data_IF_099141114303
#
_entry.id   IF_099141114303
#
_cell.length_a   1.000
_cell.length_b   1.000
_cell.length_c   1.000
_cell.angle_alpha   90.00
_cell.angle_beta   90.00
_cell.angle_gamma   90.00
#
_symmetry.space_group_name_H-M   'P 1'
#
loop_
_entity.id
_entity.type
_entity.pdbx_description
1 polymer ?
#
# COMPACT_ATOMS: atom_id res chain seq x y z
N UNK A 1 14.13 -0.43 -18.14
CA UNK A 1 13.96 -0.61 -19.70
C UNK A 1 13.55 0.85 -20.45
N UNK A 2 14.49 1.26 -21.60
CA UNK A 2 14.34 2.89 -22.00
C UNK A 2 12.69 2.65 -23.20
N UNK A 3 12.11 3.48 -22.01
CA UNK A 3 10.77 3.73 -22.88
C UNK A 3 10.37 4.11 -24.22
N UNK A 4 11.59 4.92 -24.40
CA UNK A 4 11.71 5.59 -25.89
C UNK A 4 12.17 4.53 -27.03
N UNK A 5 12.63 3.25 -27.40
CA UNK A 5 13.08 2.60 -28.34
C UNK A 5 12.35 1.41 -28.42
N UNK A 6 11.38 0.85 -27.30
CA UNK A 6 10.72 -0.42 -27.64
C UNK A 6 9.25 -0.31 -27.80
N UNK A 7 8.44 0.56 -27.27
CA UNK A 7 7.02 0.51 -27.19
C UNK A 7 6.05 -0.45 -26.76
N UNK A 8 7.21 -1.03 -25.85
CA UNK A 8 6.53 -2.26 -24.73
C UNK A 8 7.48 -1.80 -23.28
N UNK A 9 5.95 -1.09 -22.51
CA UNK A 9 6.18 -0.84 -21.08
C UNK A 9 6.48 -1.96 -20.25
N UNK A 10 6.52 -3.01 -20.59
CA UNK A 10 5.77 -4.54 -19.80
C UNK A 10 6.64 -5.37 -20.34
N UNK A 11 7.53 -6.03 -19.09
CA UNK A 11 8.25 -6.95 -19.66
C UNK A 11 7.60 -8.43 -18.25
N UNK A 12 7.13 -9.23 -18.93
CA UNK A 12 6.24 -10.29 -18.47
C UNK A 12 7.48 -10.89 -17.11
N UNK A 13 8.50 -10.73 -17.06
CA UNK A 13 8.89 -11.26 -15.77
C UNK A 13 9.76 -10.39 -14.57
N UNK A 14 8.82 -9.11 -14.82
CA UNK A 14 9.14 -7.99 -14.26
C UNK A 14 7.98 -7.52 -13.46
N UNK A 15 7.88 -7.38 -11.75
CA UNK A 15 6.90 -6.92 -11.80
C UNK A 15 6.20 -5.93 -11.83
N UNK A 16 5.14 -5.02 -12.02
CA UNK A 16 4.56 -4.00 -12.75
C UNK A 16 4.22 -2.94 -11.73
N UNK A 17 4.54 -3.22 -9.83
CA UNK A 17 4.50 -2.71 -9.05
C UNK A 17 5.75 -2.42 -8.58
N UNK A 18 5.82 -1.18 -7.80
CA UNK A 18 7.60 -1.01 -7.18
C UNK A 18 7.38 -0.95 -5.89
N UNK A 19 8.35 -2.22 -5.55
CA UNK A 19 8.73 -3.03 -3.99
C UNK A 19 8.65 -2.19 -3.35
N UNK A 20 8.83 -0.94 -3.27
CA UNK A 20 9.24 -0.16 -1.95
C UNK A 20 7.54 0.92 -1.61
N UNK A 21 6.72 0.24 -2.70
CA UNK A 21 5.22 0.98 -1.98
C UNK A 21 4.66 -0.13 -2.46
N UNK A 22 4.39 -1.34 -2.93
CA UNK A 22 3.93 -2.60 -2.68
C UNK A 22 3.51 -2.70 -1.14
N UNK A 23 2.34 -3.21 -0.81
CA UNK A 23 2.09 -3.35 0.53
C UNK A 23 2.34 -5.27 0.54
N UNK A 24 2.06 -6.22 1.51
CA UNK A 24 2.12 -7.11 1.45
C UNK A 24 1.41 -8.05 0.94
N UNK A 25 2.07 -9.18 0.21
CA UNK A 25 1.21 -9.88 -0.88
C UNK A 25 -0.09 -10.05 -0.80
N UNK A 26 -0.58 -10.74 0.93
CA UNK A 26 -1.69 -10.72 1.25
C UNK A 26 -3.51 -10.08 0.44
N UNK A 27 -2.56 -8.80 0.33
CA UNK A 27 -4.00 -7.65 -0.14
C UNK A 27 -4.30 -8.38 -2.00
N UNK A 28 -3.43 -8.95 -2.64
CA UNK A 28 -3.63 -9.21 -3.26
C UNK A 28 -4.62 -10.57 -3.93
N UNK A 29 -5.75 -10.19 -5.04
CA UNK A 29 -6.83 -11.31 -5.08
C UNK A 29 -5.65 -12.67 -5.23
N UNK A 30 -6.02 -13.73 -4.66
CA UNK A 30 -5.77 -15.21 -4.78
C UNK A 30 -5.33 -15.49 -6.27
N UNK A 31 -5.02 -16.24 -6.76
CA UNK A 31 -5.30 -17.26 -8.78
C UNK A 31 -5.98 -18.23 -8.12
N UNK A 32 -6.52 -19.13 -6.70
CA UNK A 32 -7.43 -19.35 -7.11
C UNK A 32 -8.50 -19.11 -6.74
N UNK A 33 -8.75 -17.76 -6.24
CA UNK A 33 -10.49 -17.06 -6.16
C UNK A 33 -11.56 -17.48 -7.15
N UNK A 34 -12.41 -17.56 -6.70
CA UNK A 34 -13.59 -17.70 -7.67
C UNK A 34 -13.74 -16.39 -8.77
N UNK A 35 -13.55 -17.09 -10.10
CA UNK A 35 -14.00 -15.95 -11.47
C UNK A 35 -15.67 -15.09 -11.19
N UNK A 36 -15.48 -14.61 -10.76
CA UNK A 36 -16.75 -13.62 -10.45
C UNK A 36 -17.68 -13.65 -11.81
N UNK A 37 -16.50 -13.72 -13.37
CA UNK A 37 -17.19 -13.29 -14.68
C UNK A 37 -17.82 -14.58 -14.96
N UNK A 38 -17.61 -15.50 -14.66
CA UNK A 38 -18.23 -16.63 -15.03
C UNK A 38 -19.80 -16.94 -14.39
N UNK A 39 -19.91 -16.11 -13.18
CA UNK A 39 -21.52 -16.29 -12.70
C UNK A 39 -22.23 -15.36 -13.01
N UNK A 40 -23.26 -15.85 -13.45
CA UNK A 40 -24.42 -16.15 -14.59
C UNK A 40 -25.50 -15.40 -13.72
N UNK A 41 -25.73 -15.62 -12.53
CA UNK A 41 -26.57 -14.90 -11.32
C UNK A 41 -26.24 -13.87 -10.75
N UNK A 42 -26.86 -12.52 -11.03
CA UNK A 42 -26.08 -11.39 -10.75
C UNK A 42 -25.93 -10.91 -8.78
N UNK A 43 -27.34 -11.52 -8.19
CA UNK A 43 -27.16 -11.35 -6.70
C UNK A 43 -26.42 -12.41 -5.87
N UNK A 44 -25.99 -13.55 -6.51
CA UNK A 44 -24.59 -14.62 -6.89
C UNK A 44 -23.32 -13.99 -6.63
N UNK A 45 -23.48 -13.59 -7.86
CA UNK A 45 -22.20 -12.47 -8.21
C UNK A 45 -21.68 -11.46 -6.94
N UNK A 46 -22.58 -10.67 -6.74
CA UNK A 46 -22.30 -9.78 -5.70
C UNK A 46 -22.43 -10.15 -4.58
N UNK A 47 -23.14 -11.26 -4.06
CA UNK A 47 -22.41 -12.00 -2.68
C UNK A 47 -21.29 -12.72 -2.54
N UNK A 48 -21.03 -12.80 -3.27
CA UNK A 48 -19.33 -13.56 -3.90
C UNK A 48 -18.17 -12.47 -3.73
N UNK A 49 -18.60 -11.19 -4.51
CA UNK A 49 -17.77 -10.00 -4.51
C UNK A 49 -17.55 -9.70 -3.28
N UNK A 50 -18.99 -9.57 -2.52
CA UNK A 50 -18.56 -9.26 -0.96
C UNK A 50 -17.86 -9.71 0.11
N UNK A 51 -17.88 -11.15 -0.02
CA UNK A 51 -17.09 -12.05 0.69
C UNK A 51 -15.73 -12.06 0.28
N UNK A 52 -15.22 -12.14 -0.67
CA UNK A 52 -14.29 -11.86 -1.40
C UNK A 52 -13.53 -10.56 -0.77
N UNK A 53 -14.30 -9.66 -1.20
CA UNK A 53 -13.67 -7.99 -0.69
C UNK A 53 -13.48 -7.52 0.81
N UNK A 54 -14.29 -8.53 1.83
CA UNK A 54 -14.14 -8.68 3.05
C UNK A 54 -12.81 -9.69 3.28
N UNK A 55 -12.59 -10.76 3.02
CA UNK A 55 -11.78 -11.58 2.80
C UNK A 55 -10.24 -11.17 2.72
N UNK A 56 -9.84 -10.30 1.37
CA UNK A 56 -8.57 -10.61 1.34
C UNK A 56 -8.66 -8.96 0.94
N UNK A 57 -9.79 -8.18 1.46
CA UNK A 57 -9.62 -6.56 1.10
C UNK A 57 -8.47 -5.83 0.19
N UNK A 58 -8.56 -6.29 -1.02
CA UNK A 58 -8.20 -5.80 -2.56
C UNK A 58 -7.67 -4.22 -2.39
N UNK A 59 -8.70 -3.59 -1.54
CA UNK A 59 -8.45 -1.63 -1.41
C UNK A 59 -6.88 -1.35 -0.87
N UNK A 60 -6.63 -2.21 -0.27
CA UNK A 60 -5.46 -2.28 0.94
C UNK A 60 -4.19 -2.01 -0.19
N UNK A 61 -4.46 -2.75 -1.57
CA UNK A 61 -3.36 -2.48 -2.48
C UNK A 61 -3.21 -1.20 -2.70
N UNK A 62 -3.95 -0.11 -2.76
CA UNK A 62 -3.80 1.46 -3.27
C UNK A 62 -3.79 1.91 -1.76
N UNK A 63 -4.60 1.42 -0.92
CA UNK A 63 -4.30 2.26 -0.01
C UNK A 63 -2.56 2.90 0.75
N UNK A 64 -2.07 1.36 0.96
CA UNK A 64 -0.60 1.55 1.11
C UNK A 64 0.06 2.33 1.05
N UNK A 65 0.30 1.96 -0.68
CA UNK A 65 1.05 3.06 -1.64
C UNK A 65 0.51 4.75 -1.03
N UNK A 66 -0.35 5.10 -0.74
CA UNK A 66 -1.26 6.36 -0.54
C UNK A 66 -0.94 6.71 0.48
N UNK A 67 -0.71 6.21 1.71
CA UNK A 67 -0.02 6.17 3.05
C UNK A 67 1.53 6.71 2.94
N UNK A 68 2.21 5.98 2.64
CA UNK A 68 3.33 6.48 2.02
C UNK A 68 3.59 7.79 1.41
N UNK A 69 3.10 7.79 0.06
CA UNK A 69 3.09 8.99 -0.44
C UNK A 69 2.68 10.19 0.65
N UNK A 70 1.49 9.94 0.92
CA UNK A 70 1.45 11.03 2.43
C UNK A 70 2.40 11.46 3.20
N UNK A 71 2.74 10.35 3.94
CA UNK A 71 3.94 10.41 4.79
C UNK A 71 5.13 11.29 3.98
N UNK A 72 5.51 10.68 2.86
CA UNK A 72 6.71 11.55 1.83
C UNK A 72 6.22 12.82 1.95
N UNK A 73 4.94 13.04 1.69
CA UNK A 73 4.78 14.88 1.06
C UNK A 73 4.96 15.47 2.60
N UNK A 74 4.58 14.82 3.52
CA UNK A 74 4.41 15.61 5.31
C UNK A 74 6.26 15.57 5.60
N UNK A 75 6.88 14.64 5.23
CA UNK A 75 8.23 14.13 5.70
C UNK A 75 8.91 13.73 4.75
N UNK A 76 9.89 15.23 4.26
CA UNK A 76 10.81 15.70 3.60
C UNK A 76 11.93 14.04 3.50
N UNK A 77 12.61 13.81 4.80
CA UNK A 77 13.39 12.81 4.89
C UNK A 77 13.18 11.38 4.51
N UNK A 78 11.77 11.04 4.26
CA UNK A 78 11.43 9.63 4.00
C UNK A 78 11.43 9.74 1.89
N UNK A 79 12.00 10.39 1.03
CA UNK A 79 11.73 11.12 0.04
C UNK A 79 13.13 10.10 -0.79
N UNK A 80 14.31 10.00 -0.06
CA UNK A 80 15.12 9.01 -0.82
C UNK A 80 14.89 7.14 -0.63
N UNK A 81 15.63 7.14 -1.37
CA UNK A 81 15.27 5.48 -1.76
C UNK A 81 16.05 4.69 -0.40
N UNK A 82 17.13 5.42 0.15
CA UNK A 82 17.17 4.57 0.97
C UNK A 82 16.74 4.85 2.43
N UNK A 83 16.25 5.95 2.78
CA UNK A 83 14.96 6.36 4.17
C UNK A 83 14.10 5.29 3.67
N UNK A 84 13.43 5.11 2.59
CA UNK A 84 12.29 4.56 2.42
C UNK A 84 12.31 3.00 2.38
N UNK A 85 13.53 2.42 2.13
CA UNK A 85 13.93 1.02 2.51
C UNK A 85 14.17 1.08 3.80
N UNK A 86 14.94 1.12 4.65
CA UNK A 86 14.68 1.31 6.15
C UNK A 86 13.86 1.28 6.52
N UNK A 87 12.47 2.17 6.16
CA UNK A 87 11.37 2.41 7.28
C UNK A 87 10.55 1.01 6.75
N UNK A 88 10.40 0.83 4.88
CA UNK A 88 9.66 0.12 4.83
C UNK A 88 10.44 -1.44 5.85
N UNK A 89 11.66 -1.59 6.08
CA UNK A 89 12.36 -2.76 6.78
C UNK A 89 11.69 -2.57 8.57
N UNK A 90 11.43 -1.53 8.86
CA UNK A 90 10.93 -0.87 10.16
C UNK A 90 9.69 -1.26 10.52
N UNK A 91 8.87 -1.08 9.26
CA UNK A 91 7.65 -1.50 9.14
C UNK A 91 6.88 -3.01 9.25
N UNK A 92 8.20 -3.74 8.31
CA UNK A 92 8.01 -5.43 8.43
C UNK A 92 8.36 -5.65 9.48
N UNK A 93 9.30 -5.53 10.43
CA UNK A 93 9.79 -5.64 11.43
C UNK A 93 8.71 -5.15 12.76
N UNK A 94 7.81 -4.61 12.21
CA UNK A 94 6.62 -4.11 13.62
C UNK A 94 5.13 -4.55 12.71
N UNK A 95 5.18 -5.82 12.05
CA UNK A 95 3.76 -5.83 11.47
C UNK A 95 2.81 -4.82 10.71
N UNK A 96 3.24 -4.13 10.01
CA UNK A 96 3.08 -2.85 9.89
C UNK A 96 2.93 -2.16 10.23
N UNK A 97 2.87 -1.69 11.94
CA UNK A 97 2.09 -0.77 12.94
C UNK A 97 3.18 0.30 12.87
N UNK A 98 2.39 1.18 12.27
CA UNK A 98 2.64 2.87 12.07
C UNK A 98 2.98 3.65 13.41
N UNK A 99 2.36 3.41 14.64
CA UNK A 99 2.47 3.84 15.63
C UNK A 99 3.47 3.39 16.07
N UNK A 100 4.12 2.17 16.23
CA UNK A 100 5.04 1.48 17.00
C UNK A 100 6.54 1.92 16.28
N UNK A 101 5.84 2.35 14.65
CA UNK A 101 7.36 3.01 14.13
C UNK A 101 7.67 3.97 14.58
N UNK A 102 6.49 5.40 14.33
CA UNK A 102 6.30 7.07 15.15
C UNK A 102 6.68 6.92 16.14
N UNK A 103 6.84 5.73 16.97
CA UNK A 103 7.48 6.02 18.38
C UNK A 103 9.23 5.30 18.54
N UNK A 104 9.67 5.03 17.56
CA UNK A 104 10.88 4.66 17.77
C UNK A 104 11.46 5.32 16.51
N UNK A 105 10.80 6.02 15.57
CA UNK A 105 11.82 6.85 15.06
C UNK A 105 11.61 8.31 15.37
N UNK A 106 10.84 8.62 16.18
CA UNK A 106 11.02 10.18 16.60
C UNK A 106 11.18 11.19 15.76
N UNK A 107 10.18 10.67 14.37
CA UNK A 107 10.26 11.87 12.85
C UNK A 107 10.87 13.14 13.59
N UNK A 108 11.50 14.39 12.53
CA UNK A 108 11.21 15.64 12.81
C UNK A 108 10.05 16.23 12.99
N UNK A 109 9.68 16.95 13.47
CA UNK A 109 8.25 17.76 13.75
C UNK A 109 7.33 17.45 12.78
N UNK A 110 6.02 17.48 12.14
CA UNK A 110 5.82 17.44 10.77
C UNK A 110 4.61 18.31 11.80
N UNK A 111 4.34 19.38 11.20
CA UNK A 111 3.44 20.26 11.81
C UNK A 111 2.11 20.14 11.08
N UNK A 112 1.85 19.46 9.84
CA UNK A 112 0.95 18.83 8.90
C UNK A 112 0.35 17.71 9.13
N UNK A 113 1.14 16.70 9.90
CA UNK A 113 0.49 15.36 10.73
C UNK A 113 -0.12 15.96 11.95
N UNK A 114 1.19 16.54 12.62
CA UNK A 114 0.57 16.32 14.29
C UNK A 114 -0.60 17.82 14.11
N UNK A 115 -1.07 18.35 12.96
CA UNK A 115 -2.10 19.44 13.31
C UNK A 115 -3.40 18.87 13.40
N UNK A 116 -4.10 19.28 13.99
CA UNK A 116 -5.73 19.04 14.27
C UNK A 116 -5.44 17.59 15.30
N UNK A 117 -4.68 17.99 16.22
CA UNK A 117 -4.00 16.57 17.61
C UNK A 117 -3.88 15.37 17.03
N UNK A 118 -2.92 15.64 15.79
CA UNK A 118 -2.31 14.27 15.28
C UNK A 118 -3.26 13.46 14.27
N UNK A 119 -4.26 14.18 13.81
CA UNK A 119 -5.42 13.85 12.79
C UNK A 119 -4.35 13.15 11.29
N UNK A 120 -3.48 13.53 10.97
CA UNK A 120 -2.73 12.67 9.34
C UNK A 120 -2.03 11.72 10.13
N UNK A 121 -1.76 11.69 11.10
CA UNK A 121 -1.16 10.14 11.76
C UNK A 121 -2.36 9.77 11.67
N UNK A 122 -3.85 9.78 12.22
CA UNK A 122 -4.74 9.21 12.04
C UNK A 122 -4.91 8.41 10.58
N UNK A 123 -5.00 8.93 9.54
CA UNK A 123 -5.46 8.96 8.38
C UNK A 123 -3.91 7.93 7.94
N UNK A 124 -2.91 8.56 8.18
CA UNK A 124 -1.93 7.75 7.65
C UNK A 124 -1.78 6.50 8.10
N UNK A 125 -2.72 5.42 9.47
CA UNK A 125 -2.29 4.62 9.87
C UNK A 125 -3.94 3.63 9.07
N UNK A 126 -4.68 4.63 8.78
CA UNK A 126 -6.00 4.22 8.10
C UNK A 126 -6.01 3.75 6.68
N UNK A 127 -4.83 4.24 5.82
CA UNK A 127 -4.36 3.81 4.44
C UNK A 127 -3.47 2.65 4.68
#
# INVERSE_FOLDING_TARGET
ADLKNTFTNYHPMESVVDPLFSPPEEYVMPTDSPDLRVETRPLVARAKANVLWAAYKPDRFDLFPAGITLLQLAIPSLRTDKALRSFRSELESRNYNLNLWRRSFSPPASPLLDAYNGTGWDLAEKL
#
